data_IF_587072703599
#
_entry.id   IF_587072703599
#
_cell.length_a   1.000
_cell.length_b   1.000
_cell.length_c   1.000
_cell.angle_alpha   90.00
_cell.angle_beta   90.00
_cell.angle_gamma   90.00
#
_symmetry.space_group_name_H-M   'P 1'
#
loop_
_entity.id
_entity.type
_entity.pdbx_description
1 polymer ?
#
# COMPACT_ATOMS: atom_id res chain seq x y z
N UNK A 1 -4.49 24.11 1.17
CA UNK A 1 -5.31 22.92 -0.07
C UNK A 1 -5.35 21.55 0.88
N UNK A 2 -4.52 20.93 2.18
CA UNK A 2 -4.77 20.27 2.99
C UNK A 2 -4.69 20.74 4.51
N UNK A 3 -5.95 21.01 4.95
CA UNK A 3 -5.87 21.37 6.93
C UNK A 3 -5.19 20.57 7.69
N UNK A 4 -4.94 19.26 7.19
CA UNK A 4 -4.59 18.73 8.07
C UNK A 4 -2.69 18.67 7.91
N UNK A 5 -2.32 19.05 6.98
CA UNK A 5 -0.76 19.35 6.66
C UNK A 5 -0.46 18.04 6.07
N UNK A 6 -1.25 17.04 5.77
CA UNK A 6 -0.99 16.01 5.06
C UNK A 6 -0.88 15.86 3.44
N UNK A 7 -0.07 14.67 2.70
CA UNK A 7 0.37 14.34 1.36
C UNK A 7 -0.89 13.11 1.60
N UNK A 8 -1.59 12.65 0.17
CA UNK A 8 -1.57 13.60 -1.08
C UNK A 8 -2.77 14.76 -0.94
N UNK A 9 -2.84 15.65 -2.10
CA UNK A 9 -3.63 16.18 -2.44
C UNK A 9 -3.91 16.87 -3.82
N UNK A 10 -5.08 16.44 -4.54
CA UNK A 10 -5.36 16.67 -5.50
C UNK A 10 -5.98 18.52 -5.91
N UNK A 11 -5.43 18.84 -6.81
CA UNK A 11 -5.65 20.18 -7.20
C UNK A 11 -6.53 19.87 -8.74
N UNK A 12 -8.12 20.05 -9.18
CA UNK A 12 -8.29 20.00 -10.54
C UNK A 12 -9.17 21.77 -10.89
N UNK A 13 -8.41 22.66 -11.28
CA UNK A 13 -8.90 23.22 -11.53
C UNK A 13 -8.89 24.30 -10.08
N UNK A 14 -10.14 24.97 -9.52
CA UNK A 14 -10.70 25.65 -8.06
C UNK A 14 -11.18 24.53 -7.56
N UNK A 15 -11.48 23.00 -7.86
CA UNK A 15 -11.95 21.98 -7.02
C UNK A 15 -10.52 21.62 -6.21
N UNK A 16 -10.43 21.11 -5.20
CA UNK A 16 -9.39 20.43 -4.30
C UNK A 16 -10.15 19.04 -3.46
N UNK A 17 -8.93 17.99 -3.68
CA UNK A 17 -9.55 17.00 -2.72
C UNK A 17 -8.18 16.41 -1.93
N UNK A 18 -8.09 15.69 -0.90
CA UNK A 18 -7.52 15.21 -0.22
C UNK A 18 -7.50 13.98 0.18
N UNK A 19 -6.69 13.16 1.00
CA UNK A 19 -7.20 11.75 1.15
C UNK A 19 -6.90 10.60 -0.20
N UNK A 20 -5.89 9.96 0.02
CA UNK A 20 -5.43 9.42 -1.63
C UNK A 20 -6.35 8.30 -1.80
N UNK A 21 -7.65 7.40 -1.18
CA UNK A 21 -8.62 6.58 -1.09
C UNK A 21 -9.26 7.49 -2.44
N UNK A 22 -10.06 9.41 -2.06
CA UNK A 22 -11.11 9.75 -2.45
C UNK A 22 -10.42 10.00 -3.56
N UNK A 23 -9.27 10.93 -4.05
CA UNK A 23 -8.75 11.06 -4.63
C UNK A 23 -8.22 9.72 -6.02
N UNK A 24 -7.90 8.88 -5.57
CA UNK A 24 -8.63 8.10 -6.36
C UNK A 24 -9.76 6.78 -6.87
N UNK A 25 -10.85 7.23 -6.12
CA UNK A 25 -12.49 7.14 -6.14
C UNK A 25 -12.70 8.38 -7.81
N UNK A 26 -12.02 9.41 -7.26
CA UNK A 26 -13.01 10.81 -7.91
C UNK A 26 -12.03 10.61 -9.28
N UNK A 27 -10.85 10.59 -9.12
CA UNK A 27 -10.46 9.71 -10.71
C UNK A 27 -11.18 9.21 -11.86
N UNK A 28 -11.48 7.63 -10.76
CA UNK A 28 -11.87 6.70 -11.56
C UNK A 28 -13.36 6.94 -12.10
N UNK A 29 -14.09 7.99 -11.15
CA UNK A 29 -15.48 8.07 -11.74
C UNK A 29 -15.56 9.35 -12.64
N UNK A 30 -14.60 10.31 -12.52
CA UNK A 30 -14.20 11.36 -13.45
C UNK A 30 -13.90 11.15 -14.81
N UNK A 31 -13.03 9.53 -15.43
CA UNK A 31 -12.68 9.27 -15.98
C UNK A 31 -13.40 8.08 -16.87
N UNK A 32 -14.15 7.66 -15.65
CA UNK A 32 -14.88 6.82 -16.78
C UNK A 32 -14.55 5.27 -16.16
N UNK A 33 -13.49 4.78 -15.26
CA UNK A 33 -12.59 4.04 -15.46
C UNK A 33 -13.22 2.69 -14.43
N UNK A 34 -13.94 2.38 -14.66
CA UNK A 34 -15.16 1.38 -14.44
C UNK A 34 -14.29 -0.03 -14.30
N UNK A 35 -13.21 -0.20 -14.74
CA UNK A 35 -12.67 -1.55 -15.29
C UNK A 35 -11.36 -1.51 -13.59
N UNK A 36 -11.46 -0.18 -13.28
CA UNK A 36 -11.14 0.01 -11.51
C UNK A 36 -11.62 0.01 -10.42
N UNK A 37 -12.59 0.76 -10.76
CA UNK A 37 -13.78 1.07 -9.70
C UNK A 37 -15.13 0.68 -10.65
N UNK A 38 -15.44 -1.02 -10.44
CA UNK A 38 -16.59 -1.33 -10.91
C UNK A 38 -17.96 -0.71 -10.77
N UNK A 39 -19.31 -0.21 -11.51
CA UNK A 39 -20.56 -0.11 -11.24
C UNK A 39 -21.32 -0.87 -10.64
N UNK A 40 -21.14 -2.52 -10.98
CA UNK A 40 -21.81 -3.54 -10.13
C UNK A 40 -21.72 -3.19 -8.34
N UNK A 41 -22.59 -2.92 -8.08
CA UNK A 41 -23.03 -2.77 -6.43
C UNK A 41 -22.25 -3.37 -5.59
N UNK A 42 -21.98 -4.56 -5.79
CA UNK A 42 -21.01 -5.89 -4.91
C UNK A 42 -19.55 -5.59 -4.95
N UNK A 43 -19.65 -5.21 -6.26
CA UNK A 43 -18.23 -5.49 -6.60
C UNK A 43 -17.58 -3.58 -6.30
N UNK A 44 -18.25 -2.76 -6.43
CA UNK A 44 -18.02 -1.41 -5.51
C UNK A 44 -18.17 -1.32 -4.39
N UNK A 45 -18.99 -2.16 -3.45
CA UNK A 45 -18.67 -2.36 -2.22
C UNK A 45 -17.41 -2.88 -1.87
N UNK A 46 -17.06 -4.16 -2.49
CA UNK A 46 -16.03 -4.70 -1.92
C UNK A 46 -14.63 -3.64 -2.30
N UNK A 47 -14.34 -2.75 -3.20
CA UNK A 47 -13.43 -1.85 -3.21
C UNK A 47 -13.27 -0.91 -2.19
N UNK A 48 -14.62 -0.09 -1.75
CA UNK A 48 -14.82 0.52 -0.85
C UNK A 48 -14.43 -0.22 0.67
N UNK A 49 -15.12 -1.14 1.09
CA UNK A 49 -14.73 -2.05 2.03
C UNK A 49 -13.16 -1.81 2.34
N UNK A 50 -12.51 -2.35 1.49
CA UNK A 50 -11.02 -2.17 1.53
C UNK A 50 -10.28 -0.96 1.59
N UNK A 51 -10.87 0.14 0.89
CA UNK A 51 -10.51 1.41 0.98
C UNK A 51 -10.44 1.99 2.63
N UNK A 52 -12.19 1.74 3.42
CA UNK A 52 -12.24 2.02 4.37
C UNK A 52 -11.12 1.26 5.58
N UNK A 53 -10.96 -0.02 5.15
CA UNK A 53 -10.13 -0.56 6.01
C UNK A 53 -8.80 -0.54 6.23
N UNK A 54 -8.34 0.29 5.25
CA UNK A 54 -7.11 0.43 4.81
C UNK A 54 -6.44 1.51 5.55
N UNK A 55 -7.31 2.15 5.80
CA UNK A 55 -6.97 3.87 6.97
C UNK A 55 -6.40 3.69 7.57
N UNK A 56 -7.14 2.68 8.44
CA UNK A 56 -6.67 1.98 10.02
C UNK A 56 -6.08 0.81 9.93
N UNK A 57 -5.53 0.19 9.03
CA UNK A 57 -4.98 -1.25 9.33
C UNK A 57 -3.55 -0.93 7.96
N UNK A 58 -3.80 -1.31 7.07
CA UNK A 58 -2.72 -1.66 6.14
C UNK A 58 -1.57 0.18 5.97
N UNK A 59 -2.74 0.91 5.96
CA UNK A 59 -2.22 2.28 5.98
C UNK A 59 -0.92 2.67 7.18
N UNK A 60 -1.08 2.02 8.29
CA UNK A 60 -0.13 2.13 9.42
C UNK A 60 1.38 1.53 9.20
N UNK A 61 1.64 0.69 8.05
CA UNK A 61 2.91 0.15 7.73
C UNK A 61 3.94 1.53 7.49
N UNK A 62 3.48 2.24 6.90
CA UNK A 62 4.59 3.18 6.57
C UNK A 62 4.52 4.24 7.90
N UNK A 63 3.51 5.14 8.81
CA UNK A 63 3.82 5.41 10.15
C UNK A 63 4.33 4.95 11.20
N UNK A 64 4.09 3.13 11.20
CA UNK A 64 4.57 2.22 12.16
C UNK A 64 6.03 1.27 11.56
N UNK A 65 6.48 1.32 10.19
CA UNK A 65 7.32 0.60 10.08
C UNK A 65 8.35 1.62 9.11
N UNK A 66 7.93 2.36 8.13
CA UNK A 66 8.56 2.61 7.49
C UNK A 66 9.49 3.87 8.06
N UNK A 67 8.46 4.91 8.48
CA UNK A 67 9.44 6.30 9.00
C UNK A 67 10.15 5.81 10.04
N UNK A 68 9.66 4.57 11.24
CA UNK A 68 10.43 4.03 12.43
C UNK A 68 11.75 3.85 11.55
N UNK A 69 11.89 3.15 10.94
CA UNK A 69 13.18 2.65 10.39
C UNK A 69 14.05 3.57 9.36
N UNK A 70 13.54 4.45 9.04
CA UNK A 70 14.28 5.90 8.21
C UNK A 70 14.70 6.34 9.54
N UNK A 71 13.75 6.98 10.42
CA UNK A 71 14.63 7.43 11.77
C UNK A 71 15.92 6.71 12.33
N UNK A 72 15.30 5.18 12.17
CA UNK A 72 16.49 4.70 13.17
C UNK A 72 17.99 4.23 12.11
N UNK A 73 17.65 4.19 10.76
CA UNK A 73 18.83 4.68 10.14
C UNK A 73 19.61 6.19 9.77
N UNK A 74 18.85 7.09 10.36
CA UNK A 74 19.28 8.49 10.25
C UNK A 74 20.32 8.67 11.77
N UNK A 75 19.79 7.84 12.79
CA UNK A 75 19.80 8.10 14.24
C UNK A 75 19.14 9.55 14.82
N UNK A 76 17.89 8.97 14.85
CA UNK A 76 17.05 10.31 14.25
C UNK A 76 15.85 9.86 15.17
N UNK A 77 15.97 8.72 15.68
CA UNK A 77 14.81 7.67 16.22
C UNK A 77 14.31 8.12 17.34
N UNK A 78 13.03 8.29 17.61
CA UNK A 78 12.41 8.10 19.50
C UNK A 78 12.61 7.41 20.21
N UNK A 79 12.68 7.09 21.67
CA UNK A 79 12.09 5.74 22.00
C UNK A 79 10.96 4.89 21.75
N UNK A 80 9.65 5.58 21.32
CA UNK A 80 8.63 5.17 21.12
C UNK A 80 8.86 4.31 19.43
N UNK A 81 8.75 5.12 18.60
CA UNK A 81 9.87 4.76 17.52
C UNK A 81 10.33 3.44 17.76
N UNK A 82 11.65 3.12 18.20
CA UNK A 82 12.54 2.20 18.94
C UNK A 82 11.29 0.65 19.30
N UNK A 83 10.65 1.21 19.88
CA UNK A 83 9.55 0.22 19.75
C UNK A 83 8.76 -0.26 18.71
N UNK A 84 8.22 0.41 18.12
CA UNK A 84 7.64 0.37 16.79
C UNK A 84 8.90 -0.39 15.69
N UNK A 85 9.71 -0.30 15.87
CA UNK A 85 10.63 -1.46 15.23
C UNK A 85 10.51 -2.54 15.56
N UNK A 86 10.74 -2.68 17.23
CA UNK A 86 10.77 -3.90 17.48
C UNK A 86 9.52 -4.93 17.51
N UNK A 87 8.43 -3.93 17.04
CA UNK A 87 7.07 -4.72 17.19
C UNK A 87 6.63 -4.85 15.19
N UNK A 88 7.53 -4.48 14.88
CA UNK A 88 7.57 -4.90 13.02
C UNK A 88 6.99 -6.35 12.31
N UNK A 89 7.86 -7.27 12.91
CA UNK A 89 7.59 -8.63 12.34
C UNK A 89 6.56 -8.90 13.16
N UNK A 90 5.91 -8.56 14.07
CA UNK A 90 4.46 -8.73 14.41
C UNK A 90 3.03 -8.35 13.69
N UNK A 91 3.57 -7.13 13.38
CA UNK A 91 2.19 -6.02 12.58
C UNK A 91 2.25 -6.72 11.07
N UNK A 92 3.54 -6.70 10.48
CA UNK A 92 3.60 -7.57 9.39
C UNK A 92 2.79 -8.50 9.15
N UNK A 93 3.61 -9.75 10.29
CA UNK A 93 2.36 -10.89 10.02
C UNK A 93 1.26 -10.80 10.21
N UNK A 94 0.52 -9.71 11.16
CA UNK A 94 -0.71 -9.65 11.23
C UNK A 94 -1.13 -9.31 10.38
N UNK A 95 -1.12 -8.25 9.46
CA UNK A 95 -1.28 -7.45 8.19
C UNK A 95 -1.46 -8.42 7.02
N UNK A 96 -0.45 -9.31 6.65
CA UNK A 96 -0.49 -10.27 5.74
C UNK A 96 -1.44 -11.09 6.02
N UNK A 97 -1.51 -11.90 7.10
CA UNK A 97 -2.47 -13.00 7.18
C UNK A 97 -4.15 -12.41 7.17
N UNK A 98 -4.49 -10.74 7.54
CA UNK A 98 -5.39 -10.19 6.83
C UNK A 98 -5.60 -10.21 5.30
N UNK A 99 -4.48 -10.03 4.44
CA UNK A 99 -4.89 -9.57 3.24
C UNK A 99 -4.82 -11.26 2.55
N UNK A 100 -4.19 -12.18 3.35
CA UNK A 100 -4.42 -13.57 2.83
C UNK A 100 -5.87 -14.10 2.80
N UNK A 101 -6.60 -13.06 3.56
CA UNK A 101 -7.94 -13.17 3.85
C UNK A 101 -9.33 -13.02 3.04
N UNK A 102 -8.67 -11.55 2.28
CA UNK A 102 -9.22 -10.63 1.74
C UNK A 102 -8.95 -10.95 0.45
N UNK A 103 -7.78 -12.18 -0.08
CA UNK A 103 -7.85 -12.20 -1.26
C UNK A 103 -8.67 -13.91 -1.57
N UNK A 104 -9.59 -13.71 -1.38
CA UNK A 104 -10.41 -15.00 -2.16
C UNK A 104 -10.50 -15.52 -3.30
N UNK A 105 -10.89 -14.52 -4.00
CA UNK A 105 -9.85 -14.54 -5.53
C UNK A 105 -8.89 -13.87 -5.41
N UNK A 106 -8.45 -13.53 -7.04
CA UNK A 106 -6.94 -13.29 -7.26
C UNK A 106 -6.73 -11.64 -6.87
N UNK A 107 -7.86 -11.01 -6.79
CA UNK A 107 -7.78 -9.66 -6.96
C UNK A 107 -8.27 -9.62 -5.29
N UNK A 108 -7.95 -8.20 -4.98
CA UNK A 108 -8.23 -8.05 -3.18
C UNK A 108 -10.26 -8.00 -2.50
N UNK A 109 -10.94 -7.09 -4.29
CA UNK A 109 -12.30 -6.66 -4.12
C UNK A 109 -12.57 -7.78 -4.47
N UNK A 110 -12.36 -9.46 -4.44
CA UNK A 110 -12.84 -10.04 -5.08
C UNK A 110 -13.48 -10.35 -6.26
N UNK A 111 -12.21 -9.76 -7.35
CA UNK A 111 -12.99 -9.79 -8.49
C UNK A 111 -11.52 -10.47 -9.54
N UNK A 112 -11.77 -10.27 -10.83
CA UNK A 112 -10.68 -11.16 -11.75
C UNK A 112 -9.58 -10.47 -12.18
N UNK A 113 -10.08 -8.97 -12.05
CA UNK A 113 -9.00 -8.07 -12.72
C UNK A 113 -8.44 -7.02 -11.17
N UNK A 114 -7.81 -6.28 -11.49
CA UNK A 114 -7.14 -5.41 -10.53
C UNK A 114 -8.47 -3.87 -10.20
N UNK A 115 -8.07 -3.66 -9.07
CA UNK A 115 -8.98 -2.34 -8.41
C UNK A 115 -8.34 -1.69 -8.19
N UNK A 116 -9.07 -0.25 -7.37
CA UNK A 116 -8.43 0.62 -6.32
C UNK A 116 -8.48 0.06 -4.94
N UNK A 117 -8.71 -1.08 -4.78
CA UNK A 117 -8.81 -1.93 -3.68
C UNK A 117 -7.03 -2.38 -3.22
N UNK A 118 -6.70 -3.35 -4.73
CA UNK A 118 -5.30 -3.37 -5.84
C UNK A 118 -4.55 -2.59 -4.76
N UNK A 119 -4.55 -1.21 -5.51
CA UNK A 119 -3.83 -0.24 -5.73
C UNK A 119 -3.66 0.23 -4.29
N UNK A 120 -4.39 0.34 -3.75
CA UNK A 120 -4.26 0.97 -2.16
C UNK A 120 -3.59 -0.19 -1.29
N UNK A 121 -3.72 -1.53 -1.61
CA UNK A 121 -2.95 -2.68 -0.94
C UNK A 121 -1.40 -2.20 -1.37
N UNK A 122 -1.41 -2.69 -2.60
CA UNK A 122 0.16 -2.78 -3.07
C UNK A 122 1.02 -2.08 -2.81
N UNK A 123 1.06 -0.55 -2.41
CA UNK A 123 1.45 0.78 -2.19
C UNK A 123 2.52 0.32 -0.80
N UNK A 124 1.56 -0.28 -0.08
CA UNK A 124 1.99 -0.36 1.60
C UNK A 124 2.80 -1.77 1.50
N UNK A 125 2.46 -2.73 0.56
CA UNK A 125 3.47 -3.71 0.79
C UNK A 125 4.56 -4.28 -0.23
N UNK A 126 4.31 -3.41 -1.02
CA UNK A 126 5.76 -3.38 -2.01
C UNK A 126 6.96 -2.69 -1.61
N UNK A 127 6.81 -1.94 -0.76
CA UNK A 127 7.78 -1.32 -0.01
C UNK A 127 8.70 -1.77 1.21
N UNK A 128 7.48 -3.17 1.51
CA UNK A 128 7.96 -4.11 2.60
C UNK A 128 9.18 -5.57 2.19
N UNK A 129 8.62 -5.70 0.73
CA UNK A 129 9.06 -6.49 -0.42
C UNK A 129 10.21 -5.92 -1.06
N UNK A 130 10.65 -4.81 -1.03
CA UNK A 130 11.60 -3.90 -1.74
C UNK A 130 12.69 -3.87 -1.01
N UNK A 131 12.46 -3.86 0.50
CA UNK A 131 12.98 -3.32 1.90
C UNK A 131 14.05 -4.73 1.97
N UNK A 132 12.84 -6.23 1.85
CA UNK A 132 13.37 -7.28 2.11
C UNK A 132 12.93 -7.92 3.20
N UNK A 133 12.53 -6.74 4.15
CA UNK A 133 12.22 -6.68 5.92
C UNK A 133 10.85 -8.07 6.27
N UNK A 134 10.75 -8.71 5.18
CA UNK A 134 9.33 -9.68 5.30
C UNK A 134 9.44 -10.88 4.77
N UNK A 135 9.52 -11.65 4.91
CA UNK A 135 9.20 -13.64 4.39
C UNK A 135 7.43 -13.64 3.74
N UNK A 136 7.31 -13.00 2.40
CA UNK A 136 5.83 -13.43 2.33
C UNK A 136 5.75 -14.81 1.47
N UNK A 137 6.55 -15.92 1.32
CA UNK A 137 6.92 -17.11 0.88
C UNK A 137 6.22 -18.04 1.65
N UNK A 138 5.28 -17.28 3.10
CA UNK A 138 4.64 -18.29 4.02
C UNK A 138 2.79 -18.39 3.33
N UNK A 139 2.85 -17.29 2.84
CA UNK A 139 1.83 -16.69 2.50
C UNK A 139 1.09 -16.69 1.01
N UNK A 140 0.69 -17.94 0.74
CA UNK A 140 0.81 -18.15 -1.02
C UNK A 140 -0.22 -17.51 -1.35
N UNK A 141 -1.26 -17.01 -1.08
CA UNK A 141 -2.35 -16.05 -1.98
C UNK A 141 -1.54 -14.38 -2.25
N UNK A 142 -0.84 -14.35 -1.27
CA UNK A 142 -0.50 -13.00 -1.20
C UNK A 142 0.51 -12.73 -1.65
N UNK A 143 1.57 -13.93 -1.63
CA UNK A 143 2.82 -13.94 -3.39
C UNK A 143 2.77 -14.17 -3.91
N UNK A 144 1.22 -15.09 -4.64
CA UNK A 144 0.89 -14.96 -6.01
C UNK A 144 0.24 -13.66 -6.37
N UNK A 145 -0.59 -12.79 -4.86
CA UNK A 145 -0.86 -11.45 -5.50
C UNK A 145 -0.12 -10.35 -6.02
N UNK A 146 0.80 -10.54 -5.21
CA UNK A 146 2.30 -9.74 -5.10
C UNK A 146 3.40 -9.83 -6.79
N UNK A 147 3.33 -11.21 -7.12
CA UNK A 147 3.52 -11.50 -8.29
C UNK A 147 2.71 -10.74 -9.59
N UNK A 148 1.15 -10.93 -9.43
CA UNK A 148 0.38 -10.71 -10.57
C UNK A 148 0.38 -8.73 -10.12
N UNK A 149 0.71 -7.84 -9.16
CA UNK A 149 0.59 -6.90 -9.15
C UNK A 149 1.91 -6.53 -10.16
N UNK A 150 2.91 -6.85 -9.58
CA UNK A 150 4.46 -6.83 -10.76
C UNK A 150 4.35 -6.70 -12.50
N UNK A 151 3.40 -7.35 -12.51
CA UNK A 151 2.63 -7.23 -14.18
C UNK A 151 1.75 -6.30 -14.45
N UNK A 152 1.22 -5.25 -13.61
CA UNK A 152 0.48 -3.76 -14.35
C UNK A 152 1.47 -3.03 -14.65
N UNK A 153 0.70 -2.45 -15.76
CA UNK A 153 1.68 -1.79 -16.89
C UNK A 153 1.81 -0.27 -16.15
N UNK A 154 2.88 0.17 -16.25
CA UNK A 154 4.06 1.40 -15.35
C UNK A 154 4.28 0.88 -14.19
N UNK A 155 4.05 -0.62 -13.75
CA UNK A 155 5.04 -0.79 -12.74
C UNK A 155 6.28 -0.86 -12.25
N UNK A 156 7.01 -0.67 -13.20
CA UNK A 156 8.34 -0.95 -12.50
C UNK A 156 8.86 1.02 -12.66
N UNK A 157 8.50 1.85 -13.77
CA UNK A 157 8.37 3.28 -13.86
C UNK A 157 7.58 3.68 -12.89
N UNK A 158 6.53 3.45 -12.07
CA UNK A 158 6.26 4.32 -11.03
C UNK A 158 7.04 3.90 -9.80
N UNK A 159 7.64 2.59 -9.23
CA UNK A 159 7.94 1.90 -8.53
C UNK A 159 9.26 2.61 -8.28
N UNK A 160 10.19 2.92 -9.23
CA UNK A 160 11.83 3.92 -9.49
C UNK A 160 12.02 4.26 -8.61
N UNK A 161 11.34 5.52 -8.26
CA UNK A 161 11.64 7.10 -7.57
C UNK A 161 11.60 5.73 -6.01
N UNK A 162 10.80 4.73 -5.46
CA UNK A 162 10.59 4.64 -4.67
C UNK A 162 11.72 3.46 -3.91
N UNK A 163 12.32 2.36 -4.92
CA UNK A 163 13.71 1.91 -4.87
C UNK A 163 14.78 2.95 -4.90
N UNK A 164 14.74 3.85 -5.36
CA UNK A 164 16.15 4.62 -5.28
C UNK A 164 15.98 5.33 -3.98
N UNK A 165 15.29 5.93 -3.78
CA UNK A 165 14.67 6.59 -2.05
C UNK A 165 15.18 5.07 -1.30
N UNK A 166 14.07 3.90 -1.13
CA UNK A 166 14.64 3.02 -0.49
C UNK A 166 15.83 2.82 -0.18
N UNK A 167 17.07 2.64 -1.57
CA UNK A 167 18.67 2.26 -1.95
C UNK A 167 19.40 3.43 -0.88
N UNK A 168 19.14 4.65 -1.20
CA UNK A 168 19.59 5.73 -0.53
C UNK A 168 19.74 5.83 0.83
N UNK A 169 18.45 5.04 1.73
CA UNK A 169 18.70 4.95 2.82
C UNK A 169 19.05 4.06 3.49
N UNK A 170 19.84 3.10 2.48
CA UNK A 170 20.60 1.69 3.00
C UNK A 170 19.17 1.50 3.69
N UNK A 171 18.21 0.81 3.64
CA UNK A 171 16.41 0.41 3.83
C UNK A 171 16.34 -1.09 2.95
N UNK A 172 16.66 -1.06 2.14
CA UNK A 172 17.26 -2.14 1.33
C UNK A 172 18.30 -3.31 2.39
N UNK A 173 17.62 -4.76 2.59
CA UNK A 173 17.96 -4.97 3.64
C UNK A 173 18.88 -6.25 2.20
N UNK A 174 20.19 -6.96 2.15
CA UNK A 174 20.30 -7.54 1.26
C UNK A 174 19.40 -8.59 1.69
N UNK A 175 18.25 -8.83 1.03
CA UNK A 175 17.57 -10.39 1.41
C UNK A 175 18.68 -11.61 0.40
N UNK A 176 19.23 -12.20 1.07
CA UNK A 176 19.94 -13.78 0.22
C UNK A 176 18.63 -14.19 -0.52
N UNK A 177 18.68 -14.86 -1.42
CA UNK A 177 17.65 -16.01 -1.95
C UNK A 177 17.05 -16.98 -1.10
#
# INVERSE_FOLDING_TARGET
MNPNGLIPVLQDGDFSLFEGGAIMVYLAEKFGWTDLYPADARAHAKVNQYLHWHHTNARLITPKVLVPLMHTKQNAATAEEAVLVKDTPALLAKLTELLEKFLVKDFVAETDHVTLADVAAYCEFVQIELMGIFDFSKYPKVSAWLKRMKTVPHHDEIHEPLDQFLTSLGLKTKANP
#
